data_IF_242091142691
#
_entry.id   IF_242091142691
#
_cell.length_a   1.000
_cell.length_b   1.000
_cell.length_c   1.000
_cell.angle_alpha   90.00
_cell.angle_beta   90.00
_cell.angle_gamma   90.00
#
_symmetry.space_group_name_H-M   'P 1'
#
loop_
_entity.id
_entity.type
_entity.pdbx_description
1 polymer ?
#
# COMPACT_ATOMS: atom_id res chain seq x y z
N UNK A 1 -13.99 13.81 -0.56
CA UNK A 1 -13.28 13.69 0.68
C UNK A 1 -12.51 12.83 1.08
N UNK A 2 -11.83 12.82 1.82
CA UNK A 2 -11.04 11.26 1.64
C UNK A 2 -10.69 10.92 3.17
N UNK A 3 -11.01 11.65 4.08
CA UNK A 3 -11.21 11.38 5.61
C UNK A 3 -9.79 10.71 5.95
N UNK A 4 -8.42 11.17 5.53
CA UNK A 4 -7.32 11.11 5.71
C UNK A 4 -6.24 12.41 6.49
N UNK A 5 -5.69 12.56 6.80
CA UNK A 5 -4.75 13.68 6.80
C UNK A 5 -3.71 13.92 5.84
N UNK A 6 -3.87 15.08 4.98
CA UNK A 6 -3.83 15.74 4.10
C UNK A 6 -1.81 15.87 3.81
N UNK A 7 -1.27 15.51 5.28
CA UNK A 7 -0.01 15.89 5.27
C UNK A 7 0.76 14.48 4.97
N UNK A 8 0.11 13.26 4.97
CA UNK A 8 0.25 12.05 4.50
C UNK A 8 0.06 11.33 3.02
N UNK A 9 -0.95 12.09 2.19
CA UNK A 9 -1.25 11.85 1.28
C UNK A 9 -0.73 12.48 0.15
N UNK A 10 -0.88 11.56 -1.17
CA UNK A 10 -0.28 12.07 -2.53
C UNK A 10 -1.29 11.58 -3.57
N UNK A 11 -1.59 12.42 -4.45
CA UNK A 11 -2.51 12.16 -5.48
C UNK A 11 -1.50 11.60 -6.71
N UNK A 12 -1.80 11.14 -7.51
CA UNK A 12 -1.10 10.70 -9.00
C UNK A 12 -2.15 10.77 -10.00
N UNK A 13 -2.37 11.88 -10.72
CA UNK A 13 -3.03 11.73 -11.46
C UNK A 13 -2.33 11.90 -13.57
N UNK A 14 -3.10 12.10 -14.39
CA UNK A 14 -2.66 12.32 -16.14
C UNK A 14 -3.28 13.35 -16.25
N UNK A 15 -4.48 14.10 -15.70
CA UNK A 15 -5.03 15.56 -16.00
C UNK A 15 -4.86 16.29 -14.60
N UNK A 16 -4.31 17.80 -15.30
CA UNK A 16 -4.16 18.53 -14.25
C UNK A 16 -5.75 19.54 -13.41
N UNK A 17 -6.56 19.31 -14.46
CA UNK A 17 -7.99 19.49 -13.95
C UNK A 17 -8.52 18.76 -12.81
N UNK A 18 -8.27 17.63 -12.53
CA UNK A 18 -8.09 16.57 -11.56
C UNK A 18 -7.56 17.59 -9.98
N UNK A 19 -6.47 17.80 -10.08
CA UNK A 19 -5.40 18.27 -9.27
C UNK A 19 -6.07 19.74 -8.70
N UNK A 20 -6.66 20.43 -9.33
CA UNK A 20 -6.84 21.98 -8.41
C UNK A 20 -6.99 22.56 -7.46
N UNK A 21 -7.85 20.99 -6.81
CA UNK A 21 -8.25 21.64 -5.06
C UNK A 21 -7.03 21.40 -4.16
N UNK A 22 -6.39 20.23 -4.78
CA UNK A 22 -5.03 20.43 -3.93
C UNK A 22 -3.70 19.99 -4.40
N UNK A 23 -3.34 21.09 -5.39
CA UNK A 23 -2.23 20.99 -6.81
C UNK A 23 -0.66 20.87 -5.41
N UNK A 24 -0.73 21.09 -4.30
CA UNK A 24 0.45 20.46 -3.45
C UNK A 24 0.85 19.02 -2.77
N UNK A 25 -0.62 18.42 -2.95
CA UNK A 25 -0.54 17.76 -2.79
C UNK A 25 -0.67 16.33 -4.10
N UNK A 26 -0.28 16.95 -5.26
CA UNK A 26 -0.50 16.14 -6.09
C UNK A 26 1.28 16.18 -7.64
N UNK A 27 1.17 14.59 -7.90
CA UNK A 27 1.74 14.90 -8.97
C UNK A 27 0.95 14.35 -10.35
N UNK A 28 1.05 15.26 -11.13
CA UNK A 28 0.77 15.25 -13.23
C UNK A 28 1.93 14.47 -13.59
N UNK A 29 1.35 13.42 -14.00
CA UNK A 29 2.17 12.05 -14.56
C UNK A 29 1.79 12.76 -16.42
N UNK A 30 2.73 12.53 -16.78
CA UNK A 30 1.96 11.89 -18.25
C UNK A 30 1.57 10.80 -18.79
N UNK A 31 0.11 11.36 -19.91
CA UNK A 31 -0.80 9.82 -20.09
C UNK A 31 -0.30 8.88 -20.98
N UNK A 32 -0.55 7.59 -19.78
CA UNK A 32 0.16 6.13 -20.94
C UNK A 32 -0.66 6.37 -22.08
N UNK A 33 0.87 6.51 -23.50
CA UNK A 33 -0.17 6.28 -25.02
C UNK A 33 -0.44 4.77 -25.11
N UNK A 34 -0.79 4.09 -24.31
CA UNK A 34 -0.41 2.25 -24.75
C UNK A 34 0.80 1.74 -24.78
N UNK A 35 1.65 2.27 -25.13
CA UNK A 35 3.01 1.64 -25.20
C UNK A 35 3.44 0.77 -23.89
N UNK A 36 3.88 -0.45 -24.28
CA UNK A 36 4.05 -1.83 -23.33
C UNK A 36 5.55 -1.31 -23.40
N UNK A 37 6.58 -0.69 -23.58
CA UNK A 37 7.53 -0.43 -22.97
C UNK A 37 8.02 0.79 -22.35
N UNK A 38 6.75 1.66 -22.15
CA UNK A 38 6.70 2.87 -20.81
C UNK A 38 7.11 1.94 -20.11
N UNK A 39 8.01 3.11 -18.93
CA UNK A 39 8.46 2.52 -17.65
C UNK A 39 7.99 3.70 -16.54
N UNK A 40 7.32 4.90 -16.77
CA UNK A 40 7.18 6.07 -16.24
C UNK A 40 6.98 5.50 -14.67
N UNK A 41 6.07 4.74 -14.39
CA UNK A 41 5.21 4.09 -13.14
C UNK A 41 6.20 3.24 -12.50
N UNK A 42 7.25 2.81 -13.32
CA UNK A 42 8.43 1.59 -12.25
C UNK A 42 9.11 2.98 -12.42
N UNK A 43 9.37 3.76 -13.08
CA UNK A 43 10.80 4.96 -12.43
C UNK A 43 10.44 5.93 -11.44
N UNK A 44 8.84 5.87 -11.03
CA UNK A 44 8.39 6.77 -10.03
C UNK A 44 8.42 5.64 -8.36
N UNK A 45 8.60 4.53 -8.89
CA UNK A 45 9.18 3.42 -7.49
C UNK A 45 10.30 3.45 -6.16
N UNK A 46 11.20 4.49 -6.96
CA UNK A 46 12.23 4.83 -6.19
C UNK A 46 11.81 5.90 -5.56
N UNK A 47 10.92 6.87 -6.10
CA UNK A 47 10.50 8.39 -4.88
C UNK A 47 9.71 7.64 -4.22
N UNK A 48 8.41 6.98 -4.31
CA UNK A 48 7.38 6.38 -3.54
C UNK A 48 7.82 5.95 -2.09
N UNK A 49 8.65 4.90 -2.83
CA UNK A 49 9.78 4.23 -1.71
C UNK A 49 9.96 5.28 -1.06
N UNK A 50 11.14 6.35 -1.28
CA UNK A 50 11.90 7.03 0.02
C UNK A 50 10.58 7.68 0.71
N UNK A 51 9.49 8.14 0.40
CA UNK A 51 8.66 8.65 1.31
C UNK A 51 8.27 7.91 2.37
N UNK A 52 8.11 6.62 1.86
CA UNK A 52 7.21 5.40 2.44
C UNK A 52 8.55 4.97 3.95
N UNK A 53 9.79 4.68 3.36
CA UNK A 53 10.94 4.39 4.21
C UNK A 53 11.16 5.31 4.70
N UNK A 54 11.03 6.87 4.44
CA UNK A 54 11.63 7.67 5.69
C UNK A 54 10.30 8.74 6.19
N UNK A 55 9.22 8.17 6.24
CA UNK A 55 7.65 8.71 6.84
C UNK A 55 8.36 10.46 7.19
N UNK A 56 8.24 11.27 6.20
CA UNK A 56 7.84 12.79 6.15
C UNK A 56 7.65 13.33 7.17
N UNK A 57 7.50 13.74 7.78
CA UNK A 57 6.19 14.60 8.82
C UNK A 57 5.13 15.46 8.11
N UNK A 58 5.58 16.30 6.92
CA UNK A 58 4.82 16.40 5.60
C UNK A 58 5.14 16.27 4.38
N UNK A 59 4.12 15.23 3.31
CA UNK A 59 4.74 15.52 2.00
C UNK A 59 4.86 16.59 1.03
N UNK A 60 4.31 17.54 1.03
CA UNK A 60 3.68 18.69 0.64
C UNK A 60 4.88 19.52 0.30
N UNK A 61 5.88 19.88 0.82
CA UNK A 61 7.36 20.20 0.59
C UNK A 61 8.16 20.11 -0.12
N UNK A 62 8.06 18.27 -0.10
CA UNK A 62 8.92 17.38 -1.02
C UNK A 62 8.33 17.53 -2.32
N UNK A 63 7.15 17.51 -2.16
CA UNK A 63 6.06 17.29 -3.62
C UNK A 63 6.31 18.66 -4.20
N UNK A 64 6.63 19.93 -3.68
CA UNK A 64 6.73 21.00 -4.31
C UNK A 64 8.13 20.92 -4.93
N UNK A 65 8.89 20.34 -3.95
CA UNK A 65 10.53 20.56 -4.77
C UNK A 65 11.00 20.13 -5.79
N UNK A 66 9.98 18.83 -6.66
CA UNK A 66 9.84 18.56 -7.85
C UNK A 66 8.54 18.89 -8.69
N UNK A 67 7.99 19.99 -8.30
CA UNK A 67 6.91 20.63 -9.20
C UNK A 67 7.57 21.20 -10.44
N UNK A 68 6.65 20.96 -11.47
CA UNK A 68 7.59 20.91 -13.38
C UNK A 68 8.19 20.41 -13.58
N UNK A 69 8.68 19.42 -12.66
CA UNK A 69 10.00 18.44 -12.93
C UNK A 69 9.82 17.21 -13.73
N UNK A 70 10.81 16.38 -14.27
CA UNK A 70 10.74 14.94 -14.46
C UNK A 70 10.83 14.05 -12.93
N UNK A 71 9.54 13.79 -12.07
CA UNK A 71 10.10 12.96 -10.62
C UNK A 71 11.23 11.99 -10.43
N UNK A 72 10.41 11.27 -11.22
CA UNK A 72 11.65 9.72 -11.33
C UNK A 72 13.17 10.35 -11.77
N UNK A 73 13.66 11.51 -12.79
CA UNK A 73 14.36 11.75 -13.57
C UNK A 73 15.17 12.72 -12.12
N UNK A 74 14.83 13.44 -11.62
CA UNK A 74 15.58 14.41 -10.88
C UNK A 74 15.83 13.62 -9.33
N UNK A 75 15.10 13.32 -8.82
CA UNK A 75 14.97 12.24 -7.66
C UNK A 75 16.32 11.05 -8.18
N UNK A 76 15.78 10.32 -9.09
CA UNK A 76 17.59 9.61 -9.07
C UNK A 76 18.96 10.06 -9.77
N UNK A 77 18.66 11.28 -9.96
CA UNK A 77 20.27 11.97 -9.71
C UNK A 77 20.05 12.25 -8.13
N UNK A 78 19.41 12.97 -7.37
CA UNK A 78 19.92 13.14 -5.88
C UNK A 78 20.08 11.66 -5.11
N UNK A 79 19.41 10.89 -5.58
CA UNK A 79 19.66 9.49 -4.87
C UNK A 79 21.23 9.47 -5.15
N UNK A 80 21.78 9.25 -6.70
CA UNK A 80 22.86 8.90 -6.73
C UNK A 80 24.13 9.95 -6.16
N UNK A 81 23.52 11.14 -5.87
CA UNK A 81 24.27 12.29 -5.39
C UNK A 81 24.48 12.01 -3.50
N UNK A 82 23.58 11.70 -3.43
CA UNK A 82 23.27 11.03 -1.81
C UNK A 82 24.42 9.94 -1.48
N UNK A 83 24.12 9.14 -2.63
CA UNK A 83 25.38 7.72 -2.41
C UNK A 83 26.84 8.15 -2.44
N UNK A 84 27.24 9.01 -3.83
CA UNK A 84 28.55 9.47 -3.71
C UNK A 84 28.92 10.18 -2.39
N UNK A 85 27.91 10.88 -1.99
CA UNK A 85 27.71 11.57 -0.52
C UNK A 85 28.99 10.79 0.50
N UNK A 86 27.78 9.86 0.86
CA UNK A 86 28.03 8.41 1.35
C UNK A 86 29.23 7.79 1.36
N UNK A 87 29.69 7.20 0.34
CA UNK A 87 30.72 6.92 -0.16
C UNK A 87 31.78 7.50 0.02
N UNK A 88 31.85 9.24 0.10
CA UNK A 88 33.13 10.03 0.19
C UNK A 88 33.14 9.91 1.99
N UNK A 89 32.29 10.35 2.77
CA UNK A 89 32.24 10.32 3.66
C UNK A 89 33.00 9.00 4.59
N UNK A 90 32.25 7.79 4.17
CA UNK A 90 32.56 6.78 4.75
C UNK A 90 34.62 6.33 4.12
N UNK A 91 34.72 7.00 2.88
CA UNK A 91 35.89 6.83 2.76
C UNK A 91 37.15 7.48 3.78
N UNK A 92 36.47 9.10 4.37
CA UNK A 92 37.45 9.84 4.46
C UNK A 92 37.42 9.19 6.08
N UNK A 93 36.38 8.73 6.48
CA UNK A 93 36.16 7.87 7.98
C UNK A 93 37.09 6.98 8.00
N UNK A 94 37.28 5.66 7.37
CA UNK A 94 37.99 4.46 7.11
C UNK A 94 39.44 4.68 6.93
N UNK A 95 39.87 5.93 6.06
CA UNK A 95 41.32 6.44 6.14
C UNK A 95 41.90 6.06 7.45
N UNK A 96 40.99 7.08 8.66
CA UNK A 96 40.91 7.64 9.70
C UNK A 96 41.02 6.31 10.62
N UNK A 97 40.70 4.82 10.18
CA UNK A 97 40.82 3.34 11.02
C UNK A 97 41.87 3.12 10.35
N UNK A 98 42.25 2.92 9.03
CA UNK A 98 42.83 2.13 8.50
C UNK A 98 44.52 2.86 8.69
N UNK A 99 44.92 4.02 9.03
CA UNK A 99 45.64 4.33 9.38
C UNK A 99 46.58 3.81 10.76
N UNK A 100 45.90 3.32 11.91
CA UNK A 100 46.08 2.84 13.08
C UNK A 100 46.10 1.54 12.62
N UNK A 101 47.01 0.42 12.06
CA UNK A 101 47.09 -1.42 12.18
C UNK A 101 46.24 -1.78 13.29
N UNK A 102 45.36 -2.23 13.69
CA UNK A 102 44.35 -3.22 14.54
C UNK A 102 43.13 -3.29 14.75
N UNK A 103 42.22 -3.70 13.34
CA UNK A 103 40.86 -3.05 13.66
C UNK A 103 39.80 -4.21 14.12
N UNK A 104 39.53 -3.77 15.47
CA UNK A 104 39.06 -4.93 16.06
C UNK A 104 37.62 -6.01 16.14
N UNK A 105 37.00 -5.56 14.16
CA UNK A 105 36.47 -6.56 13.99
C UNK A 105 37.19 -8.24 13.84
N UNK A 106 38.76 -7.80 13.53
CA UNK A 106 39.64 -9.02 13.48
C UNK A 106 39.60 -9.91 14.49
N UNK A 107 39.02 -9.78 15.85
CA UNK A 107 39.31 -10.37 17.07
C UNK A 107 38.06 -11.13 17.50
N UNK A 108 36.71 -10.54 17.06
CA UNK A 108 35.56 -11.09 17.47
C UNK A 108 35.03 -11.88 16.23
N UNK A 109 36.12 -12.53 15.26
CA UNK A 109 35.74 -14.16 14.98
C UNK A 109 35.00 -13.85 13.53
N UNK A 110 34.26 -12.94 13.00
CA UNK A 110 33.30 -12.89 11.93
C UNK A 110 34.48 -13.55 10.83
N UNK A 111 34.33 -14.61 10.15
CA UNK A 111 34.86 -14.95 8.64
C UNK A 111 33.85 -14.62 8.12
N UNK A 112 34.24 -13.55 7.26
CA UNK A 112 33.35 -13.20 6.33
C UNK A 112 33.20 -14.36 5.23
N UNK A 113 31.86 -14.51 4.59
CA UNK A 113 31.47 -16.34 4.14
C UNK A 113 32.39 -15.72 2.63
N UNK A 114 32.88 -16.51 1.82
CA UNK A 114 33.39 -16.58 0.30
C UNK A 114 32.56 -17.36 -0.48
N UNK A 115 31.69 -16.46 -0.85
CA UNK A 115 30.84 -16.32 -1.60
C UNK A 115 29.86 -15.07 -2.38
N UNK A 116 29.63 -14.11 -1.26
CA UNK A 116 29.01 -12.84 -2.17
C UNK A 116 30.16 -12.00 -2.39
N UNK A 117 29.94 -10.79 -3.43
CA UNK A 117 30.60 -10.14 -3.85
C UNK A 117 30.13 -8.47 -3.27
N UNK A 118 30.21 -8.26 -1.43
CA UNK A 118 30.33 -7.57 -1.17
C UNK A 118 31.23 -6.37 -1.61
N UNK A 119 30.64 -5.40 -2.02
CA UNK A 119 31.37 -4.02 -1.97
C UNK A 119 32.25 -3.39 -0.31
N UNK A 120 33.35 -3.40 -0.32
CA UNK A 120 33.66 -3.10 1.04
C UNK A 120 33.04 -1.27 1.38
N UNK A 121 31.91 -1.01 1.04
CA UNK A 121 31.12 0.48 1.02
C UNK A 121 29.65 -0.16 1.63
N UNK A 122 29.68 0.45 3.15
CA UNK A 122 28.72 0.26 3.70
C UNK A 122 27.30 0.35 2.76
N UNK A 123 26.34 -0.30 2.68
CA UNK A 123 24.71 0.46 1.99
C UNK A 123 24.06 1.47 2.44
N UNK A 124 23.56 2.41 1.90
CA UNK A 124 22.70 3.34 2.28
C UNK A 124 21.64 3.01 3.30
N UNK A 125 20.88 3.91 3.77
CA UNK A 125 19.65 3.23 4.68
C UNK A 125 18.65 3.00 3.93
N UNK A 126 18.49 3.60 2.47
CA UNK A 126 17.46 3.12 1.86
C UNK A 126 17.90 2.03 1.05
N UNK A 127 19.13 1.25 0.99
CA UNK A 127 19.62 0.57 0.31
C UNK A 127 19.41 -0.96 1.07
N UNK A 128 19.73 -0.73 2.41
CA UNK A 128 19.51 -1.53 3.79
C UNK A 128 17.92 -1.76 3.56
N UNK A 129 17.23 -0.83 4.13
CA UNK A 129 15.40 -1.02 3.49
C UNK A 129 14.85 -1.46 2.73
N UNK A 130 15.62 -1.34 1.56
CA UNK A 130 15.01 -2.36 -0.04
C UNK A 130 15.72 -3.47 -0.04
N UNK A 131 16.64 -3.91 0.29
CA UNK A 131 17.21 -5.03 0.61
C UNK A 131 16.73 -5.86 1.47
N UNK A 132 15.86 -5.62 2.74
CA UNK A 132 15.10 -5.93 3.69
C UNK A 132 14.00 -6.43 3.47
N UNK A 133 13.43 -5.63 2.76
CA UNK A 133 11.84 -5.70 1.89
C UNK A 133 11.77 -6.46 0.94
N UNK A 134 12.70 -7.02 0.34
CA UNK A 134 12.93 -7.64 -1.11
C UNK A 134 13.06 -9.25 -0.62
N UNK A 135 13.88 -9.28 0.76
CA UNK A 135 14.05 -10.77 0.89
C UNK A 135 12.94 -10.57 1.88
N UNK A 136 12.34 -9.71 2.62
CA UNK A 136 11.13 -10.41 3.72
C UNK A 136 9.76 -11.08 2.04
N UNK A 137 9.66 -10.45 0.83
CA UNK A 137 8.58 -10.79 -0.02
C UNK A 137 9.13 -11.94 -0.73
N UNK A 138 10.62 -12.28 -1.03
CA UNK A 138 10.95 -13.68 -1.19
C UNK A 138 10.45 -14.75 -0.25
N UNK A 139 10.70 -14.41 0.84
CA UNK A 139 11.32 -15.44 2.09
C UNK A 139 9.39 -16.09 2.15
N UNK A 140 8.98 -14.88 1.69
CA UNK A 140 6.99 -14.69 1.49
C UNK A 140 6.51 -15.91 0.53
N UNK A 141 6.85 -15.14 -0.23
CA UNK A 141 6.59 -16.19 -1.57
C UNK A 141 6.97 -17.71 -1.67
N UNK A 142 8.23 -17.92 -0.93
CA UNK A 142 9.06 -19.12 -0.89
C UNK A 142 7.56 -20.11 0.14
N UNK A 143 7.36 -18.94 1.73
CA UNK A 143 6.36 -19.91 2.28
C UNK A 143 5.10 -20.10 1.78
N UNK A 144 4.45 -19.28 1.18
CA UNK A 144 3.42 -19.61 0.44
C UNK A 144 3.52 -20.55 -0.72
N UNK A 145 4.77 -20.88 -1.71
CA UNK A 145 4.92 -21.84 -2.70
C UNK A 145 5.02 -23.22 -1.88
N UNK A 146 5.07 -23.35 -0.82
CA UNK A 146 5.57 -24.66 0.14
C UNK A 146 4.56 -25.05 0.54
N UNK A 147 3.57 -23.80 0.86
CA UNK A 147 2.24 -24.26 2.11
C UNK A 147 1.11 -24.19 1.19
N UNK A 148 0.82 -24.12 0.01
CA UNK A 148 0.06 -24.10 -0.98
C UNK A 148 -1.41 -25.02 -0.74
N UNK A 149 -0.60 -26.04 -1.02
CA UNK A 149 -1.49 -27.37 -0.34
C UNK A 149 -2.54 -27.24 0.85
N UNK A 150 -1.98 -26.31 1.79
CA UNK A 150 -2.62 -26.06 3.13
C UNK A 150 -3.35 -24.82 2.93
N UNK A 151 -2.53 -23.85 2.29
CA UNK A 151 -3.80 -22.56 1.91
C UNK A 151 -5.08 -22.87 1.13
N UNK A 152 -4.97 -23.74 0.15
CA UNK A 152 -5.94 -24.14 -0.77
C UNK A 152 -7.05 -24.96 -0.18
N UNK A 153 -6.48 -25.66 1.01
CA UNK A 153 -7.43 -26.35 1.78
C UNK A 153 -8.59 -25.57 2.80
N UNK A 154 -7.62 -24.72 3.66
CA UNK A 154 -7.98 -23.51 4.40
C UNK A 154 -9.12 -22.89 3.53
N UNK A 155 -8.87 -22.20 2.62
CA UNK A 155 -9.84 -21.42 1.53
C UNK A 155 -11.39 -22.17 1.19
N UNK A 156 -10.79 -23.18 0.88
CA UNK A 156 -11.93 -24.09 0.59
C UNK A 156 -13.28 -24.39 2.09
N UNK A 157 -12.49 -24.93 3.18
CA UNK A 157 -12.89 -24.52 4.51
C UNK A 157 -13.98 -23.47 4.66
N UNK A 158 -12.62 -21.91 4.38
CA UNK A 158 -13.25 -20.91 4.92
C UNK A 158 -14.70 -20.53 4.11
N UNK A 159 -15.08 -20.81 2.56
CA UNK A 159 -15.82 -20.61 1.83
C UNK A 159 -16.91 -21.43 1.56
N UNK A 160 -16.36 -22.93 2.45
CA UNK A 160 -17.84 -23.76 2.90
C UNK A 160 -18.37 -22.80 3.79
N UNK A 161 -17.79 -22.55 4.72
CA UNK A 161 -18.32 -21.54 6.07
C UNK A 161 -19.07 -20.61 6.20
N UNK A 162 -18.47 -19.79 5.14
CA UNK A 162 -18.80 -18.18 4.37
C UNK A 162 -20.38 -19.01 3.91
N UNK A 163 -20.28 -19.88 2.52
CA UNK A 163 -21.42 -20.20 1.96
C UNK A 163 -22.58 -20.97 3.16
N UNK A 164 -22.23 -21.19 4.30
CA UNK A 164 -23.34 -21.48 5.18
C UNK A 164 -23.80 -20.75 6.00
N UNK A 165 -22.75 -19.53 6.24
CA UNK A 165 -23.77 -18.63 6.71
C UNK A 165 -24.42 -17.08 5.71
N UNK A 166 -23.89 -17.35 4.91
CA UNK A 166 -24.51 -16.88 3.38
C UNK A 166 -25.95 -17.32 3.31
N UNK A 167 -25.92 -18.53 3.15
CA UNK A 167 -27.18 -19.61 2.82
C UNK A 167 -28.60 -19.52 4.24
N UNK A 168 -27.47 -19.48 5.63
CA UNK A 168 -28.60 -19.44 6.76
C UNK A 168 -29.17 -18.36 6.99
N UNK A 169 -28.34 -16.83 6.46
CA UNK A 169 -28.66 -15.19 6.53
C UNK A 169 -30.01 -15.32 5.15
N UNK A 170 -29.37 -15.62 3.94
CA UNK A 170 -30.52 -15.47 2.65
C UNK A 170 -31.78 -16.73 3.21
N UNK A 171 -31.99 -17.62 4.02
CA UNK A 171 -33.02 -17.99 4.48
C UNK A 171 -34.11 -17.40 5.23
N UNK A 172 -32.69 -16.89 6.32
CA UNK A 172 -33.80 -15.90 7.92
C UNK A 172 -34.55 -14.72 6.70
N UNK A 173 -33.41 -14.02 5.92
CA UNK A 173 -34.05 -13.08 4.89
C UNK A 173 -35.56 -13.48 3.65
N UNK A 174 -35.78 -15.20 3.23
CA UNK A 174 -36.37 -15.13 2.34
C UNK A 174 -37.78 -15.52 3.69
N UNK A 175 -37.02 -16.48 4.92
CA UNK A 175 -38.46 -16.56 5.74
C UNK A 175 -38.96 -15.27 6.39
N UNK A 176 -38.06 -14.05 6.55
CA UNK A 176 -38.73 -12.64 7.02
C UNK A 176 -39.47 -12.17 5.80
N UNK A 177 -38.98 -12.30 4.95
CA UNK A 177 -40.16 -12.15 3.26
C UNK A 177 -41.49 -12.55 3.33
N UNK A 178 -41.57 -14.13 3.32
CA UNK A 178 -42.30 -15.03 3.10
C UNK A 178 -43.57 -15.05 4.23
N UNK A 179 -42.96 -14.45 5.67
CA UNK A 179 -43.97 -14.55 6.82
C UNK A 179 -44.64 -13.20 7.06
N UNK A 180 -44.78 -12.11 6.00
CA UNK A 180 -45.26 -10.93 5.71
C UNK A 180 -46.53 -10.95 5.12
N UNK A 181 -47.85 -11.60 5.41
CA UNK A 181 -49.07 -11.66 4.85
C UNK A 181 -49.52 -10.09 4.77
N UNK A 182 -50.03 -9.47 4.53
CA UNK A 182 -50.93 -8.24 4.30
C UNK A 182 -52.46 -9.14 4.69
N UNK A 183 -52.66 -8.30 5.76
CA UNK A 183 -54.26 -8.67 6.04
C UNK A 183 -54.94 -7.42 6.29
N UNK A 184 -56.07 -7.35 4.91
CA UNK A 184 -56.94 -6.20 4.25
C UNK A 184 -57.03 -6.77 3.62
N UNK A 185 -58.75 -7.10 3.47
CA UNK A 185 -60.10 -6.09 3.99
C UNK A 185 -61.26 -6.94 3.34
N UNK A 186 -62.21 -6.35 4.43
CA UNK A 186 -63.89 -6.57 4.40
C UNK A 186 -64.50 -7.59 3.86
N UNK A 187 -65.66 -7.85 3.57
CA UNK A 187 -66.74 -7.13 3.35
C UNK A 187 -68.51 -7.92 3.74
N UNK A 188 -69.43 -7.18 4.32
CA UNK A 188 -70.88 -7.74 4.04
C UNK A 188 -71.38 -8.98 4.71
N UNK A 189 -72.44 -9.33 4.91
CA UNK A 189 -73.81 -8.24 5.12
C UNK A 189 -75.05 -8.91 6.54
N UNK A 190 -75.23 -7.78 6.83
CA UNK A 190 -77.16 -8.14 7.18
C UNK A 190 -77.37 -8.64 8.53
N UNK A 191 -78.39 -8.40 9.21
CA UNK A 191 -79.04 -7.19 9.97
C UNK A 191 -79.20 -6.62 11.49
N UNK A 192 -79.84 -5.85 12.10
CA UNK A 192 -80.85 -5.48 11.43
C UNK A 192 -82.00 -4.38 12.97
N UNK A 193 -82.76 -3.55 12.81
CA UNK A 193 -83.64 -2.52 13.62
C UNK A 193 -82.83 -2.01 14.52
N UNK A 194 -83.54 -0.33 13.99
CA UNK A 194 -84.06 0.57 13.97
C UNK A 194 -85.08 0.82 14.87
N UNK A 195 -85.62 2.14 14.75
CA UNK A 195 -85.77 3.61 15.99
C UNK A 195 -84.93 4.58 16.55
N UNK A 196 -84.91 5.58 16.16
CA UNK A 196 -86.15 6.36 16.61
C UNK A 196 -85.35 7.45 17.85
N UNK A 197 -85.36 8.52 17.66
CA UNK A 197 -85.20 9.93 16.82
C UNK A 197 -85.10 11.10 17.52
N UNK A 198 -85.06 12.09 17.15
CA UNK A 198 -86.03 13.41 17.59
C UNK A 198 -84.61 14.59 18.37
N UNK A 199 -84.30 15.63 17.50
CA UNK A 199 -83.85 16.77 18.26
C UNK A 199 -83.41 17.18 19.32
#
# INVERSE_FOLDING_TARGET
YLNRDLSKVILLDTHPEHVATHPENSIVVPKWTGNPGDKGLVAMIPFLESIGIYKPQDVRPILQAYEGKDVPLEYAKKEAEARERHIAEWKDKSRGLAAGGFTLSSLFGVTTDVGTPHSPIPPTYLEQKRAEAQRQYKDEQAYIASHKAEFDKLLEEDRQAMAKEMSGSLWGVLDGMAGKKPVEDAKKTAEGGDAQGKK
#
